data_IF_620553211808
#
_entry.id   IF_620553211808
#
_cell.length_a   1.000
_cell.length_b   1.000
_cell.length_c   1.000
_cell.angle_alpha   90.00
_cell.angle_beta   90.00
_cell.angle_gamma   90.00
#
_symmetry.space_group_name_H-M   'P 1'
#
loop_
_entity.id
_entity.type
_entity.pdbx_description
1 polymer ?
#
# COMPACT_ATOMS: atom_id res chain seq x y z
N UNK A 1 14.71 52.90 -34.69
CA UNK A 1 13.97 51.35 -35.46
C UNK A 1 15.31 50.19 -35.07
N UNK A 2 15.43 50.28 -33.59
CA UNK A 2 16.44 49.07 -33.05
C UNK A 2 15.85 47.68 -32.63
N UNK A 3 16.99 46.80 -33.03
CA UNK A 3 16.73 45.72 -33.76
C UNK A 3 15.99 44.57 -32.96
N UNK A 4 14.67 44.41 -33.36
CA UNK A 4 14.00 43.24 -32.85
C UNK A 4 15.08 41.97 -32.15
N UNK A 5 16.22 41.94 -33.10
CA UNK A 5 17.12 40.55 -33.47
C UNK A 5 18.11 40.42 -31.97
N UNK A 6 18.14 42.10 -31.33
CA UNK A 6 18.81 41.84 -30.29
C UNK A 6 18.42 41.64 -29.07
N UNK A 7 17.52 41.61 -29.33
CA UNK A 7 16.48 41.07 -27.78
C UNK A 7 16.17 40.01 -27.89
N UNK A 8 15.44 39.15 -29.12
CA UNK A 8 15.45 38.08 -29.51
C UNK A 8 16.48 37.13 -28.89
N UNK A 9 18.27 37.67 -29.26
CA UNK A 9 19.12 37.02 -28.71
C UNK A 9 19.62 37.08 -27.40
N UNK A 10 18.99 37.96 -26.41
CA UNK A 10 18.77 38.22 -25.21
C UNK A 10 18.15 37.42 -24.54
N UNK A 11 16.85 37.15 -24.82
CA UNK A 11 15.90 36.04 -24.39
C UNK A 11 16.32 34.73 -24.91
N UNK A 12 16.92 34.58 -25.91
CA UNK A 12 17.71 32.84 -26.50
C UNK A 12 18.90 32.44 -25.21
N UNK A 13 19.69 33.56 -24.62
CA UNK A 13 20.65 33.57 -23.71
C UNK A 13 19.85 33.05 -22.78
N UNK A 14 18.87 34.18 -21.64
CA UNK A 14 18.24 33.62 -20.51
C UNK A 14 17.16 32.15 -20.54
N UNK A 15 16.61 31.91 -22.33
CA UNK A 15 16.47 30.55 -21.93
C UNK A 15 16.78 29.52 -21.91
N UNK A 16 18.14 29.69 -22.62
CA UNK A 16 19.24 28.75 -22.27
C UNK A 16 19.67 28.12 -21.37
N UNK A 17 19.98 29.52 -20.60
CA UNK A 17 20.62 29.87 -18.94
C UNK A 17 19.56 28.68 -17.94
N UNK A 18 18.33 29.38 -18.22
CA UNK A 18 16.77 28.57 -17.69
C UNK A 18 16.92 27.07 -17.90
N UNK A 19 17.09 26.92 -19.22
CA UNK A 19 17.35 25.34 -19.78
C UNK A 19 18.14 24.52 -18.82
N UNK A 20 19.67 25.09 -18.71
CA UNK A 20 20.63 24.76 -18.47
C UNK A 20 20.57 25.04 -16.99
N UNK A 21 19.66 25.67 -15.90
CA UNK A 21 19.77 25.57 -14.86
C UNK A 21 18.33 24.57 -14.22
N UNK A 22 17.79 24.54 -14.99
CA UNK A 22 16.53 23.38 -15.29
C UNK A 22 16.89 21.64 -15.55
N UNK A 23 17.61 21.59 -16.20
CA UNK A 23 18.88 20.60 -16.38
C UNK A 23 19.57 20.31 -15.49
N UNK A 24 18.88 19.81 -14.40
CA UNK A 24 19.35 19.15 -12.86
C UNK A 24 18.46 18.90 -11.70
N UNK A 25 16.76 20.01 -12.10
CA UNK A 25 15.84 19.49 -11.54
C UNK A 25 15.43 18.79 -11.12
N UNK A 26 15.28 18.19 -11.68
CA UNK A 26 16.04 16.48 -11.70
C UNK A 26 16.63 15.39 -11.27
N UNK A 27 16.98 15.26 -10.18
CA UNK A 27 18.18 14.23 -10.16
C UNK A 27 17.97 13.13 -10.65
N UNK A 28 18.45 12.05 -11.76
CA UNK A 28 18.78 11.02 -12.08
C UNK A 28 18.77 10.20 -11.15
N UNK A 29 19.15 10.24 -10.08
CA UNK A 29 19.01 9.67 -8.63
C UNK A 29 17.92 9.70 -8.12
N UNK A 30 17.30 10.67 -8.18
CA UNK A 30 16.17 10.86 -7.36
C UNK A 30 15.14 10.24 -8.46
N UNK A 31 15.17 10.49 -9.72
CA UNK A 31 14.19 9.33 -10.69
C UNK A 31 14.67 7.71 -10.40
N UNK A 32 15.60 7.53 -9.88
CA UNK A 32 16.59 6.06 -9.93
C UNK A 32 15.51 5.75 -8.46
N UNK A 33 15.54 6.67 -7.04
CA UNK A 33 15.40 5.84 -6.13
C UNK A 33 13.76 5.87 -5.87
N UNK A 34 12.69 7.07 -7.02
CA UNK A 34 11.37 6.39 -7.22
C UNK A 34 10.76 5.82 -7.45
N UNK A 35 11.54 4.81 -8.70
CA UNK A 35 11.82 3.21 -9.52
C UNK A 35 11.78 2.56 -8.93
N UNK A 36 13.00 2.50 -7.73
CA UNK A 36 13.29 1.56 -7.09
C UNK A 36 12.08 1.36 -5.68
N UNK A 37 11.70 2.55 -4.89
CA UNK A 37 10.73 2.47 -4.13
C UNK A 37 9.56 2.31 -4.67
N UNK A 38 9.13 2.14 -6.33
CA UNK A 38 7.52 1.84 -6.24
C UNK A 38 7.53 0.19 -7.11
N UNK A 39 9.24 -0.05 -7.53
CA UNK A 39 9.21 -1.30 -7.65
C UNK A 39 9.23 -2.20 -6.20
N UNK A 40 9.89 -1.75 -5.21
CA UNK A 40 9.47 -2.38 -3.67
C UNK A 40 8.29 -2.32 -3.37
N UNK A 41 7.37 -1.43 -3.78
CA UNK A 41 5.93 -1.37 -3.44
C UNK A 41 4.97 -2.15 -3.86
N UNK A 42 5.51 -2.34 -5.32
CA UNK A 42 4.76 -3.16 -6.29
C UNK A 42 4.87 -4.68 -6.01
N UNK A 43 6.18 -4.95 -5.41
CA UNK A 43 6.63 -6.50 -4.82
C UNK A 43 5.90 -7.15 -3.52
N UNK A 44 5.76 -5.85 -2.28
CA UNK A 44 4.68 -5.55 -1.43
C UNK A 44 3.52 -5.64 -1.58
N UNK A 45 2.47 -5.12 -3.11
CA UNK A 45 1.33 -5.64 -3.05
C UNK A 45 1.16 -6.49 -3.72
N UNK A 46 1.91 -7.45 -4.44
CA UNK A 46 1.93 -8.25 -5.43
C UNK A 46 1.83 -9.91 -4.13
N UNK A 47 2.52 -9.64 -3.16
CA UNK A 47 2.76 -10.27 -1.80
C UNK A 47 1.30 -10.49 -1.25
N UNK A 48 0.80 -9.12 -0.93
CA UNK A 48 -0.30 -8.98 -0.16
C UNK A 48 -1.59 -9.57 -1.06
N UNK A 49 -1.88 -9.31 -2.35
CA UNK A 49 -2.64 -9.43 -3.13
C UNK A 49 -2.44 -10.95 -3.15
N UNK A 50 -1.51 -11.62 -3.68
CA UNK A 50 -1.85 -13.52 -3.27
C UNK A 50 -2.08 -14.29 -2.08
N UNK A 51 -1.78 -13.28 -0.89
CA UNK A 51 -2.33 -13.98 0.44
C UNK A 51 -3.75 -13.77 0.53
N UNK A 52 -4.04 -12.52 0.33
CA UNK A 52 -5.97 -12.28 0.08
C UNK A 52 -6.55 -13.07 -0.50
N UNK A 53 -5.80 -13.35 -1.99
CA UNK A 53 -6.30 -14.43 -3.02
C UNK A 53 -6.37 -15.90 -2.20
N UNK A 54 -5.63 -16.90 -1.77
CA UNK A 54 -5.40 -17.75 -1.11
C UNK A 54 -6.59 -17.65 0.09
N UNK A 55 -6.68 -17.14 1.31
CA UNK A 55 -7.69 -16.92 1.89
C UNK A 55 -9.31 -16.71 1.35
N UNK A 56 -9.40 -16.30 0.45
CA UNK A 56 -10.73 -15.82 -0.33
C UNK A 56 -11.16 -17.13 -1.21
N UNK A 57 -10.10 -17.77 -2.02
CA UNK A 57 -9.94 -19.29 -1.71
C UNK A 57 -10.82 -20.04 -0.64
N UNK A 58 -10.01 -20.07 0.09
CA UNK A 58 -10.06 -20.81 1.17
C UNK A 58 -11.90 -20.80 1.85
N UNK A 59 -12.16 -19.64 2.29
CA UNK A 59 -13.44 -18.99 2.18
C UNK A 59 -14.56 -19.29 1.39
N UNK A 60 -13.98 -19.53 0.18
CA UNK A 60 -15.07 -20.31 -0.75
C UNK A 60 -15.64 -21.71 -0.80
N UNK A 61 -14.26 -22.26 -0.97
CA UNK A 61 -14.55 -23.51 -0.45
C UNK A 61 -15.00 -23.95 0.82
N UNK A 62 -14.99 -23.19 2.03
CA UNK A 62 -15.31 -23.47 3.18
C UNK A 62 -17.47 -23.26 2.95
N UNK A 63 -17.80 -22.07 2.71
CA UNK A 63 -18.90 -21.72 1.62
C UNK A 63 -19.37 -22.90 1.07
N UNK A 64 -18.53 -23.44 0.14
CA UNK A 64 -19.08 -24.65 -0.77
C UNK A 64 -19.31 -25.85 -0.50
N UNK A 65 -18.36 -25.96 0.36
CA UNK A 65 -18.74 -27.17 1.53
C UNK A 65 -20.17 -27.47 2.20
N UNK A 66 -20.16 -26.04 3.52
CA UNK A 66 -21.41 -26.31 3.87
C UNK A 66 -22.27 -25.63 2.92
N UNK A 67 -22.98 -25.33 1.84
CA UNK A 67 -23.63 -25.50 0.86
C UNK A 67 -24.17 -26.78 0.60
N UNK A 68 -22.97 -27.54 0.13
CA UNK A 68 -23.02 -29.25 -0.15
C UNK A 68 -24.01 -29.66 1.06
N UNK A 69 -23.53 -29.30 2.30
CA UNK A 69 -24.14 -30.00 3.65
C UNK A 69 -25.27 -29.75 4.11
N UNK A 70 -25.55 -28.56 3.71
CA UNK A 70 -26.98 -28.48 3.82
C UNK A 70 -28.05 -28.73 2.79
N UNK A 71 -27.55 -29.22 1.12
CA UNK A 71 -28.70 -29.88 0.33
C UNK A 71 -28.07 -31.98 0.01
N UNK A 72 -27.07 -31.89 1.09
CA UNK A 72 -27.31 -33.39 1.35
C UNK A 72 -28.33 -33.98 1.70
N UNK A 73 -28.98 -34.68 1.23
CA UNK A 73 -29.92 -36.11 1.64
C UNK A 73 -29.16 -37.33 2.25
N UNK A 74 -28.21 -37.34 2.50
CA UNK A 74 -26.75 -38.30 3.21
C UNK A 74 -26.86 -38.44 4.76
N UNK A 75 -27.87 -38.89 5.39
CA UNK A 75 -28.29 -39.50 7.21
C UNK A 75 -26.44 -39.57 7.67
N UNK A 76 -25.83 -40.12 6.53
CA UNK A 76 -24.19 -39.95 7.45
C UNK A 76 -23.10 -38.76 6.71
N UNK A 77 -24.00 -37.97 6.65
CA UNK A 77 -23.43 -36.57 6.42
C UNK A 77 -23.32 -35.56 7.77
N UNK A 78 -22.35 -35.57 8.26
CA UNK A 78 -21.78 -34.88 9.98
C UNK A 78 -21.32 -33.68 9.73
N UNK A 79 -21.28 -33.15 8.51
CA UNK A 79 -20.34 -31.90 8.01
C UNK A 79 -21.01 -30.43 8.72
N UNK A 80 -20.45 -29.88 9.77
CA UNK A 80 -20.90 -28.69 10.50
C UNK A 80 -21.09 -27.33 10.15
N UNK A 81 -22.21 -26.54 10.28
CA UNK A 81 -21.94 -24.99 9.71
C UNK A 81 -20.93 -24.48 10.73
N UNK A 82 -20.95 -25.38 12.26
CA UNK A 82 -19.87 -24.48 12.88
C UNK A 82 -18.38 -24.73 12.32
N UNK A 83 -18.40 -25.37 10.87
CA UNK A 83 -16.88 -24.48 9.95
C UNK A 83 -16.53 -23.63 9.43
N UNK A 84 -17.92 -22.40 9.41
CA UNK A 84 -18.26 -21.17 8.81
C UNK A 84 -17.65 -20.58 10.00
N UNK A 85 -17.80 -20.96 11.39
CA UNK A 85 -17.88 -20.13 12.81
C UNK A 85 -16.23 -20.20 12.93
N UNK A 86 -15.49 -21.00 12.96
CA UNK A 86 -14.00 -20.97 12.79
C UNK A 86 -13.06 -20.75 12.01
N UNK A 87 -14.07 -20.32 10.21
CA UNK A 87 -13.16 -19.94 9.49
C UNK A 87 -12.29 -18.41 9.56
N UNK A 88 -10.64 -18.26 10.11
CA UNK A 88 -10.29 -17.03 10.14
C UNK A 88 -9.97 -16.41 8.86
N UNK A 89 -9.53 -15.09 9.03
CA UNK A 89 -9.35 -14.21 7.91
C UNK A 89 -7.74 -13.63 8.50
N UNK A 90 -6.81 -14.10 8.25
CA UNK A 90 -5.65 -13.90 8.98
C UNK A 90 -5.01 -12.41 8.14
N UNK A 91 -5.24 -13.00 6.16
CA UNK A 91 -4.59 -11.80 5.79
C UNK A 91 -5.07 -10.39 5.72
N UNK A 92 -6.82 -10.27 5.66
CA UNK A 92 -6.97 -9.11 6.19
C UNK A 92 -6.88 -8.60 7.31
N UNK A 93 -7.15 -9.37 8.60
CA UNK A 93 -6.55 -9.05 10.08
C UNK A 93 -4.93 -8.20 9.66
N UNK A 94 -4.06 -8.82 9.10
CA UNK A 94 -2.50 -8.44 9.03
C UNK A 94 -2.75 -6.99 7.95
N UNK A 95 -3.91 -6.51 6.94
CA UNK A 95 -3.60 -5.51 6.00
C UNK A 95 -4.63 -4.87 6.85
N UNK A 96 -5.48 -4.77 7.26
CA UNK A 96 -6.26 -3.85 8.42
C UNK A 96 -5.45 -2.97 9.73
N UNK A 97 -4.74 -4.03 9.78
CA UNK A 97 -3.14 -3.97 11.10
C UNK A 97 -2.61 -2.35 10.55
N UNK A 98 -1.96 -3.00 9.19
CA UNK A 98 -1.18 -2.53 8.43
C UNK A 98 -2.05 -0.76 7.69
N UNK A 99 -2.99 -0.71 7.80
CA UNK A 99 -3.92 0.21 7.52
C UNK A 99 -4.19 1.52 8.91
N UNK A 100 -3.96 0.82 10.00
CA UNK A 100 -4.42 1.76 10.83
C UNK A 100 -3.01 2.21 11.22
N UNK A 101 -1.94 1.63 11.09
CA UNK A 101 -0.78 2.01 11.53
C UNK A 101 -0.42 2.90 10.84
N UNK A 102 -0.57 3.07 9.22
CA UNK A 102 -0.62 3.97 8.05
C UNK A 102 -1.39 5.08 8.57
N UNK A 103 -2.70 4.71 9.23
CA UNK A 103 -3.57 5.91 9.76
C UNK A 103 -3.00 6.66 11.01
N UNK A 104 -2.37 5.78 11.57
CA UNK A 104 -1.59 6.39 12.98
C UNK A 104 -0.49 7.55 12.67
N UNK A 105 0.43 6.83 11.39
CA UNK A 105 1.63 7.50 11.27
C UNK A 105 1.58 9.17 10.15
N UNK A 106 0.32 8.65 9.78
CA UNK A 106 -0.01 9.83 8.85
C UNK A 106 -1.02 11.11 9.67
N UNK A 107 -1.81 10.47 10.24
CA UNK A 107 -2.20 11.96 11.77
C UNK A 107 -1.01 12.39 12.29
N UNK A 108 0.13 11.56 12.76
CA UNK A 108 1.16 12.05 13.87
C UNK A 108 1.75 13.20 12.70
N UNK A 109 2.30 13.04 11.48
CA UNK A 109 2.51 13.91 10.53
C UNK A 109 1.95 15.41 10.54
N UNK A 110 1.02 15.21 10.42
CA UNK A 110 -0.91 16.08 10.46
C UNK A 110 -0.50 16.92 11.37
N UNK A 111 -0.86 16.37 12.08
CA UNK A 111 -1.48 17.36 13.71
C UNK A 111 0.24 17.78 14.54
N UNK A 112 1.27 17.76 13.92
CA UNK A 112 2.50 18.91 14.72
C UNK A 112 2.74 18.14 15.72
N UNK A 113 1.81 16.86 16.41
CA UNK A 113 1.98 16.90 17.70
C UNK A 113 3.32 17.12 18.72
N UNK A 114 3.01 17.40 19.78
CA UNK A 114 4.16 17.09 21.01
C UNK A 114 3.71 15.33 21.39
N UNK A 115 2.87 14.93 20.78
CA UNK A 115 2.94 13.45 20.24
C UNK A 115 4.28 13.17 20.01
N UNK A 116 5.38 12.06 21.00
CA UNK A 116 6.76 12.35 20.15
C UNK A 116 6.46 11.71 18.80
N UNK A 117 6.96 12.14 17.84
CA UNK A 117 6.80 11.09 16.70
C UNK A 117 7.53 9.82 16.53
N UNK A 118 7.89 9.27 17.46
CA UNK A 118 8.43 8.07 18.02
C UNK A 118 7.44 7.55 19.13
N UNK A 119 6.32 7.99 19.64
CA UNK A 119 5.09 7.03 20.26
C UNK A 119 4.82 7.02 19.19
N UNK A 120 4.42 7.72 18.27
CA UNK A 120 2.97 7.18 17.06
C UNK A 120 3.89 5.75 16.59
N UNK A 121 5.07 6.02 16.00
CA UNK A 121 5.88 4.96 15.21
C UNK A 121 5.69 3.96 16.22
N UNK A 122 6.21 3.81 17.22
CA UNK A 122 5.71 2.50 17.80
C UNK A 122 4.40 1.88 18.34
N UNK A 123 3.54 2.53 18.71
CA UNK A 123 2.50 2.21 18.63
C UNK A 123 1.90 1.54 16.86
N UNK A 124 2.20 2.26 15.98
CA UNK A 124 1.94 1.61 14.51
C UNK A 124 2.50 0.29 14.56
N UNK A 125 3.82 0.18 14.89
CA UNK A 125 4.87 -1.06 15.14
C UNK A 125 3.94 -1.82 16.07
N UNK A 126 3.19 -1.83 17.11
CA UNK A 126 2.45 -2.89 17.84
C UNK A 126 1.32 -3.15 17.59
N UNK A 127 0.51 -2.36 16.42
CA UNK A 127 -0.43 -2.71 15.69
C UNK A 127 -0.41 -3.59 14.52
N UNK A 128 0.93 -3.89 13.83
CA UNK A 128 1.34 -4.34 12.80
C UNK A 128 1.99 -5.67 13.70
N UNK A 129 2.45 -5.75 14.52
CA UNK A 129 2.64 -6.86 15.42
C UNK A 129 1.56 -7.73 15.68
N UNK A 130 0.81 -7.56 16.22
CA UNK A 130 -0.17 -7.97 17.08
C UNK A 130 -1.17 -8.80 16.04
N UNK A 131 -1.23 -8.11 14.99
CA UNK A 131 -1.66 -9.61 13.53
C UNK A 131 -1.19 -10.29 13.22
N UNK A 132 0.28 -10.30 13.54
CA UNK A 132 0.85 -11.16 12.68
C UNK A 132 1.08 -12.81 13.91
N UNK A 133 0.35 -12.72 14.73
CA UNK A 133 0.26 -13.21 16.29
C UNK A 133 -0.89 -14.42 15.93
#
# INVERSE_FOLDING_TARGET
>A
MECNVSELVKRGHEQVDELKSSCGAVDVRDVAQLISDLATQLDVQLARSNVLAAENAGIKAAIDATIRWQQSTDPENVESVRMLVDVKTPAIEVILADVMAQGVEMFAKEMHADISGDDAREFAAQLRKGAAS
#
